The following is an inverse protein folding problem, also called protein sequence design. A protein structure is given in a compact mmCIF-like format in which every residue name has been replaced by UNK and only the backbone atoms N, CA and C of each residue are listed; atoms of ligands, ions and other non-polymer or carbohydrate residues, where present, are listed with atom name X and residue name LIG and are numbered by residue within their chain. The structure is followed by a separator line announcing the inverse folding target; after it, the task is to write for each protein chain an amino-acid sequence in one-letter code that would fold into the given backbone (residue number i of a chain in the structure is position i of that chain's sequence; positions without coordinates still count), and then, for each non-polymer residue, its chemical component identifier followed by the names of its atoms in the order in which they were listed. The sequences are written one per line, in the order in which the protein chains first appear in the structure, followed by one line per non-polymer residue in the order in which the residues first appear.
data_IF_875278413223
#
_entry.id   IF_875278413223
#
_cell.length_a   1.000
_cell.length_b   1.000
_cell.length_c   1.000
_cell.angle_alpha   90.00
_cell.angle_beta   90.00
_cell.angle_gamma   90.00
#
_symmetry.space_group_name_H-M   'P 1'
#
loop_
_entity.id
_entity.type
_entity.pdbx_description
1 polymer ?
#
# COMPACT_ATOMS: atom_id res chain seq x y z
N UNK A 1 3.03 -73.90 29.27
CA UNK A 1 3.68 -73.01 30.33
C UNK A 1 4.96 -72.45 29.88
N UNK A 2 5.10 -71.50 30.27
CA UNK A 2 5.24 -70.49 30.92
C UNK A 2 4.58 -69.35 31.01
N UNK A 3 3.91 -68.46 32.11
CA UNK A 3 3.09 -66.71 32.02
C UNK A 3 4.38 -66.32 32.44
N UNK A 4 4.73 -64.78 32.34
CA UNK A 4 4.94 -63.84 33.17
C UNK A 4 4.09 -62.13 32.40
N UNK A 5 3.88 -61.77 33.44
CA UNK A 5 3.06 -60.76 33.56
C UNK A 5 3.87 -59.22 33.51
N UNK A 6 2.74 -58.72 32.83
CA UNK A 6 2.23 -56.88 33.33
C UNK A 6 3.46 -56.35 33.66
N UNK A 7 3.72 -54.77 32.92
CA UNK A 7 3.44 -53.39 33.95
C UNK A 7 3.24 -52.81 32.95
N UNK A 8 1.71 -52.46 33.42
CA UNK A 8 0.91 -51.75 32.27
C UNK A 8 1.44 -49.75 32.83
N UNK A 9 2.47 -49.12 32.44
CA UNK A 9 2.73 -47.85 33.08
C UNK A 9 1.90 -47.04 32.68
N UNK A 10 0.95 -46.65 34.00
CA UNK A 10 -0.26 -46.05 33.68
C UNK A 10 0.32 -44.28 33.51
N UNK A 11 0.46 -43.48 32.40
CA UNK A 11 0.71 -42.53 32.55
C UNK A 11 -0.64 -41.32 32.14
N UNK A 12 -0.90 -40.62 33.19
CA UNK A 12 -2.28 -40.26 32.99
C UNK A 12 -2.47 -39.30 31.98
N UNK A 13 -3.14 -38.57 32.07
CA UNK A 13 -3.70 -37.64 30.57
C UNK A 13 -2.94 -36.25 31.00
N UNK A 14 -3.00 -36.08 32.23
CA UNK A 14 -2.35 -34.73 33.08
C UNK A 14 -1.18 -34.18 32.71
N UNK A 15 -0.07 -35.49 31.70
CA UNK A 15 1.49 -34.97 31.71
C UNK A 15 1.37 -34.04 29.91
N UNK A 16 0.35 -34.35 29.30
CA UNK A 16 0.60 -33.83 28.29
C UNK A 16 0.06 -32.02 28.20
N UNK A 17 0.21 -31.42 29.07
CA UNK A 17 -0.61 -30.07 29.03
C UNK A 17 0.64 -28.91 29.39
N UNK A 18 1.93 -29.31 28.80
CA UNK A 18 2.80 -28.51 29.41
C UNK A 18 4.21 -28.08 27.76
N UNK A 19 3.42 -28.16 27.20
CA UNK A 19 4.48 -27.72 25.87
C UNK A 19 4.02 -26.22 25.92
N UNK A 20 4.85 -25.39 25.68
CA UNK A 20 4.85 -24.11 25.52
C UNK A 20 4.76 -23.77 24.18
N UNK A 21 2.99 -23.69 23.77
CA UNK A 21 2.64 -23.69 22.40
C UNK A 21 2.77 -22.38 21.70
N UNK A 22 4.38 -21.74 21.89
CA UNK A 22 5.03 -20.77 20.77
C UNK A 22 3.66 -20.49 19.81
N UNK A 23 3.47 -19.59 19.54
CA UNK A 23 2.65 -19.45 18.13
C UNK A 23 3.74 -19.24 16.78
N UNK A 24 3.24 -19.97 15.83
CA UNK A 24 3.73 -20.81 14.80
C UNK A 24 5.33 -20.04 14.55
N UNK A 25 6.44 -20.40 13.51
CA UNK A 25 7.51 -19.97 13.18
C UNK A 25 7.04 -18.48 12.61
N UNK A 26 7.74 -17.89 12.56
CA UNK A 26 7.48 -16.48 12.26
C UNK A 26 8.65 -15.08 12.84
N UNK A 27 8.61 -13.74 11.97
CA UNK A 27 9.18 -12.74 12.13
C UNK A 27 9.18 -12.62 14.28
N UNK A 28 7.84 -13.41 15.04
CA UNK A 28 7.37 -12.73 16.33
C UNK A 28 8.06 -11.07 16.71
N UNK A 29 7.28 -10.62 15.77
CA UNK A 29 7.89 -9.54 15.94
C UNK A 29 6.50 -8.48 16.87
N UNK A 30 5.45 -9.27 17.29
CA UNK A 30 4.27 -9.10 18.18
C UNK A 30 3.97 -10.18 18.67
N UNK A 31 4.24 -10.76 19.83
CA UNK A 31 3.92 -11.62 21.12
C UNK A 31 2.73 -11.48 21.26
N UNK A 32 2.51 -13.14 20.70
CA UNK A 32 0.91 -13.89 21.19
C UNK A 32 1.02 -14.98 21.78
N UNK A 33 0.05 -14.85 23.21
CA UNK A 33 0.05 -16.00 24.22
C UNK A 33 -1.38 -16.54 23.95
N UNK A 34 -1.61 -17.58 23.96
CA UNK A 34 -3.00 -18.38 24.03
C UNK A 34 -3.34 -18.11 25.48
N UNK A 35 -4.38 -17.74 25.78
CA UNK A 35 -5.62 -17.55 26.53
C UNK A 35 -6.72 -18.50 27.12
N UNK A 36 -6.65 -19.18 27.96
CA UNK A 36 -7.56 -20.24 28.58
C UNK A 36 -8.70 -19.46 28.79
N UNK A 37 -9.54 -19.64 28.03
CA UNK A 37 -10.87 -19.50 28.38
C UNK A 37 -11.24 -20.51 29.41
N UNK A 38 -11.53 -19.98 30.45
CA UNK A 38 -12.28 -20.25 31.53
C UNK A 38 -13.55 -20.02 31.59
N UNK A 39 -14.52 -20.90 31.22
CA UNK A 39 -15.58 -20.44 31.39
C UNK A 39 -16.77 -20.34 30.07
N UNK A 40 -17.11 -21.51 29.16
CA UNK A 40 -18.16 -21.82 28.53
C UNK A 40 -18.20 -23.57 27.81
N UNK A 41 -18.88 -24.18 28.85
CA UNK A 41 -19.54 -25.89 27.78
C UNK A 41 -20.19 -25.54 26.37
N UNK A 42 -19.93 -24.67 25.71
CA UNK A 42 -20.30 -24.08 24.32
C UNK A 42 -19.12 -24.13 23.69
N UNK A 43 -17.85 -23.58 24.34
CA UNK A 43 -16.79 -23.57 23.31
C UNK A 43 -16.61 -24.82 22.57
N UNK A 44 -16.56 -25.15 21.43
CA UNK A 44 -15.75 -25.82 20.58
C UNK A 44 -14.57 -25.96 20.59
N UNK A 45 -13.88 -27.02 20.66
CA UNK A 45 -12.69 -27.82 21.30
C UNK A 45 -11.32 -27.34 20.14
N UNK A 46 -12.05 -26.56 18.95
CA UNK A 46 -11.46 -26.50 17.80
C UNK A 46 -10.66 -24.74 17.75
N UNK A 47 -11.27 -23.95 19.07
CA UNK A 47 -10.65 -22.26 19.21
C UNK A 47 -9.90 -22.02 19.88
N UNK A 48 -8.79 -21.19 19.79
CA UNK A 48 -8.58 -20.67 20.79
C UNK A 48 -8.64 -19.16 20.69
N UNK A 49 -8.46 -18.38 21.96
CA UNK A 49 -7.97 -16.84 21.64
C UNK A 49 -6.49 -16.66 21.74
N UNK A 50 -5.48 -15.95 21.06
CA UNK A 50 -4.44 -15.23 21.10
C UNK A 50 -4.73 -14.07 21.66
N UNK A 51 -3.90 -13.72 22.79
CA UNK A 51 -3.60 -12.35 23.48
C UNK A 51 -2.26 -11.78 23.12
N UNK A 52 -2.12 -11.10 21.54
CA UNK A 52 -1.08 -10.13 21.35
C UNK A 52 -0.87 -9.14 22.26
N UNK A 53 0.65 -9.22 22.61
CA UNK A 53 1.17 -7.74 23.36
C UNK A 53 2.03 -6.66 22.24
N UNK A 54 1.12 -6.06 22.46
CA UNK A 54 1.70 -4.93 21.05
C UNK A 54 3.37 -4.34 21.83
N UNK A 55 4.62 -4.20 21.01
CA UNK A 55 5.84 -3.73 21.57
C UNK A 55 5.86 -2.07 21.71
N UNK A 56 4.64 -1.69 22.60
CA UNK A 56 4.72 -0.08 22.56
C UNK A 56 4.09 0.46 23.81
N UNK A 57 4.62 0.76 24.67
CA UNK A 57 4.13 1.05 26.10
C UNK A 57 2.61 2.19 26.18
N UNK A 58 2.13 1.09 27.15
CA UNK A 58 0.54 2.11 26.85
C UNK A 58 -0.47 1.54 25.92
N UNK A 59 -0.23 1.37 24.76
CA UNK A 59 -1.03 0.25 23.73
C UNK A 59 -2.01 -0.91 24.69
N UNK A 60 -3.22 -1.15 24.24
CA UNK A 60 -4.15 -2.43 24.64
C UNK A 60 -3.64 -3.01 24.07
N UNK A 61 -3.90 -4.63 24.49
CA UNK A 61 -3.51 -5.89 24.06
C UNK A 61 -4.72 -6.84 23.23
N UNK A 62 -4.51 -7.23 21.85
CA UNK A 62 -5.11 -7.55 20.93
C UNK A 62 -5.76 -8.79 21.02
N UNK A 63 -6.56 -9.17 21.12
CA UNK A 63 -7.53 -10.58 21.44
C UNK A 63 -8.02 -10.85 19.48
N UNK A 64 -6.89 -11.91 19.76
CA UNK A 64 -7.88 -12.35 18.06
C UNK A 64 -8.16 -14.15 18.26
N UNK A 65 -9.24 -14.28 18.02
CA UNK A 65 -10.37 -15.75 18.14
C UNK A 65 -9.35 -16.53 16.51
N UNK A 66 -8.88 -17.51 16.38
CA UNK A 66 -8.68 -18.40 15.65
C UNK A 66 -8.15 -19.67 16.31
N UNK A 67 -8.71 -20.84 14.89
CA UNK A 67 -8.57 -22.01 15.15
C UNK A 67 -7.08 -22.90 15.56
N UNK A 68 -7.12 -23.57 16.77
CA UNK A 68 -6.60 -24.06 17.71
C UNK A 68 -5.22 -24.85 16.42
N UNK A 69 -6.06 -25.94 15.63
CA UNK A 69 -5.42 -26.65 14.20
C UNK A 69 -5.32 -25.90 13.05
N UNK A 70 -3.83 -26.10 12.35
CA UNK A 70 -3.86 -26.00 11.17
C UNK A 70 -4.54 -26.39 10.01
N UNK A 71 -5.38 -27.60 9.89
CA UNK A 71 -6.64 -28.33 9.71
C UNK A 71 -7.33 -27.68 9.10
N UNK A 72 -8.00 -27.94 7.71
CA UNK A 72 -9.13 -27.77 7.21
C UNK A 72 -9.92 -28.71 7.24
N UNK A 73 -11.46 -28.59 7.97
CA UNK A 73 -12.78 -29.51 7.78
C UNK A 73 -13.26 -29.87 6.68
N UNK A 74 -14.09 -31.21 6.66
CA UNK A 74 -14.72 -31.53 5.60
C UNK A 74 -16.11 -30.44 5.47
N UNK A 75 -16.25 -29.80 6.54
CA UNK A 75 -17.14 -28.55 6.44
C UNK A 75 -17.02 -27.09 5.87
N UNK A 76 -15.42 -26.68 5.93
CA UNK A 76 -14.50 -26.15 4.92
C UNK A 76 -14.05 -26.17 3.87
N UNK A 77 -14.15 -27.31 3.16
CA UNK A 77 -14.34 -27.74 1.72
C UNK A 77 -16.00 -27.26 1.54
N UNK A 78 -17.27 -27.43 2.17
CA UNK A 78 -18.47 -27.55 1.50
C UNK A 78 -18.25 -25.90 1.23
N UNK A 79 -17.85 -24.93 1.97
CA UNK A 79 -17.92 -23.37 1.93
C UNK A 79 -16.94 -22.86 0.95
N UNK A 80 -15.59 -24.10 0.64
CA UNK A 80 -14.36 -23.66 -0.16
C UNK A 80 -15.11 -24.10 -1.47
N UNK A 81 -16.20 -24.43 -1.95
CA UNK A 81 -16.86 -25.35 -3.04
C UNK A 81 -18.05 -24.42 -3.06
N UNK A 82 -18.63 -23.78 -2.47
CA UNK A 82 -19.79 -23.15 -2.29
C UNK A 82 -19.30 -21.71 -2.55
N UNK A 83 -18.56 -20.91 -1.89
CA UNK A 83 -18.44 -19.53 -2.07
C UNK A 83 -17.38 -19.19 -3.15
N UNK A 84 -16.61 -20.25 -4.06
CA UNK A 84 -15.37 -19.86 -4.48
C UNK A 84 -14.20 -19.49 -3.91
N UNK A 85 -13.49 -19.88 -3.00
CA UNK A 85 -13.04 -19.58 -1.98
C UNK A 85 -12.06 -20.17 -1.70
N UNK A 86 -10.57 -20.01 -0.97
CA UNK A 86 -9.61 -21.00 -0.52
C UNK A 86 -9.97 -20.83 0.84
N UNK A 87 -9.56 -22.01 2.26
CA UNK A 87 -9.36 -21.78 3.06
C UNK A 87 -7.75 -21.13 4.46
N UNK A 88 -7.41 -20.79 2.99
CA UNK A 88 -5.67 -20.34 3.58
C UNK A 88 -5.48 -19.49 5.01
N UNK A 89 -7.41 -18.68 4.60
CA UNK A 89 -7.05 -17.55 6.02
C UNK A 89 -7.42 -18.35 7.35
N UNK A 90 -7.84 -19.67 7.11
CA UNK A 90 -8.13 -20.16 8.56
C UNK A 90 -7.37 -21.03 8.94
N UNK A 91 -6.19 -21.38 8.55
CA UNK A 91 -5.07 -22.22 8.72
C UNK A 91 -4.04 -22.28 9.59
N UNK A 92 -3.74 -20.46 9.54
CA UNK A 92 -2.94 -19.90 11.05
C UNK A 92 -2.80 -18.35 10.33
N UNK A 93 -2.28 -17.95 11.06
CA UNK A 93 -1.94 -16.63 10.78
C UNK A 93 -0.33 -16.68 10.73
N UNK A 94 -0.18 -15.93 9.32
CA UNK A 94 0.84 -16.19 8.26
C UNK A 94 2.00 -14.94 8.45
N UNK A 95 3.47 -15.50 8.43
CA UNK A 95 4.58 -14.43 9.01
C UNK A 95 4.29 -13.03 8.45
N UNK A 96 3.90 -12.82 6.86
CA UNK A 96 3.63 -12.06 6.61
C UNK A 96 3.09 -11.26 7.12
N UNK A 97 1.27 -11.70 7.93
CA UNK A 97 0.96 -10.81 9.11
C UNK A 97 1.51 -9.98 10.07
N UNK A 98 2.28 -10.96 10.91
CA UNK A 98 2.85 -10.14 11.66
C UNK A 98 3.92 -9.07 11.38
N UNK A 99 4.60 -8.85 10.14
CA UNK A 99 5.27 -8.08 9.51
C UNK A 99 4.35 -7.04 9.48
N UNK A 100 3.27 -7.26 8.79
CA UNK A 100 2.25 -5.91 8.51
C UNK A 100 1.28 -5.60 9.59
N UNK A 101 1.14 -5.89 10.63
CA UNK A 101 0.92 -5.69 11.81
C UNK A 101 1.91 -4.72 12.76
N UNK A 102 2.96 -4.82 12.73
CA UNK A 102 4.42 -4.55 13.48
C UNK A 102 4.57 -3.10 12.69
N UNK A 103 4.54 -3.41 11.58
CA UNK A 103 4.87 -1.85 10.01
C UNK A 103 3.55 -1.04 10.89
N UNK A 104 2.33 -1.26 10.90
CA UNK A 104 1.56 -0.38 10.69
C UNK A 104 1.63 0.46 12.33
N UNK A 105 1.74 -0.39 13.32
CA UNK A 105 2.21 0.21 14.48
C UNK A 105 3.32 1.23 14.67
N UNK A 106 4.00 1.08 13.93
CA UNK A 106 5.35 1.68 13.83
C UNK A 106 5.08 2.99 13.03
N UNK A 107 4.08 3.37 12.13
CA UNK A 107 3.68 3.87 11.13
C UNK A 107 1.70 4.47 11.37
N UNK A 108 2.42 4.67 12.52
CA UNK A 108 0.72 4.91 13.02
C UNK A 108 0.01 6.15 12.45
N UNK A 109 0.76 7.57 12.19
CA UNK A 109 0.47 8.35 11.67
C UNK A 109 0.30 8.75 10.25
N UNK A 110 0.33 7.71 9.56
CA UNK A 110 -0.13 7.13 8.35
C UNK A 110 -1.87 6.85 8.03
N UNK A 111 -2.56 6.32 9.39
CA UNK A 111 -3.73 5.61 9.27
C UNK A 111 -4.63 6.83 10.02
N UNK A 112 -4.01 7.80 11.06
CA UNK A 112 -4.59 8.89 11.13
C UNK A 112 -5.56 9.39 10.57
N UNK A 113 -7.06 9.68 11.23
CA UNK A 113 -7.97 10.37 10.45
C UNK A 113 -8.21 9.60 9.05
N UNK A 114 -7.69 8.67 9.19
CA UNK A 114 -8.04 7.65 7.38
C UNK A 114 -8.62 6.92 7.65
N UNK A 115 -9.82 6.32 6.30
CA UNK A 115 -10.53 4.93 5.64
C UNK A 115 -9.54 4.22 5.19
N UNK A 116 -8.96 2.92 6.07
CA UNK A 116 -8.47 2.00 5.92
C UNK A 116 -9.32 0.55 5.62
N UNK A 117 -8.82 -0.09 4.46
CA UNK A 117 -9.26 -1.62 4.69
C UNK A 117 -7.90 -2.23 4.30
N UNK A 118 -8.19 -3.66 4.91
CA UNK A 118 -7.34 -4.64 4.79
C UNK A 118 -8.31 -5.41 4.27
N UNK A 119 -7.48 -6.31 2.83
CA UNK A 119 -7.75 -7.23 2.08
C UNK A 119 -7.36 -8.49 2.46
N UNK A 120 -7.72 -9.72 2.16
CA UNK A 120 -7.47 -11.13 2.42
C UNK A 120 -7.21 -11.02 3.89
N UNK A 121 -7.42 -10.65 5.15
CA UNK A 121 -6.78 -10.50 6.66
C UNK A 121 -6.46 -11.44 6.94
N UNK A 122 -7.49 -12.72 6.68
CA UNK A 122 -6.96 -13.94 7.13
C UNK A 122 -7.92 -13.54 8.84
N UNK A 123 -7.34 -13.95 10.02
CA UNK A 123 -7.46 -13.26 11.12
C UNK A 123 -7.81 -12.03 11.79
N UNK A 124 -6.86 -11.26 10.52
CA UNK A 124 -7.20 -9.37 10.60
C UNK A 124 -6.00 -8.95 11.79
N UNK A 125 -5.58 -9.36 12.26
CA UNK A 125 -4.37 -8.67 13.24
C UNK A 125 -3.94 -7.14 12.76
N UNK A 126 -3.27 -7.48 11.29
CA UNK A 126 -3.14 -5.82 11.47
C UNK A 126 -3.75 -4.71 11.25
N UNK A 127 -5.27 -5.73 10.41
CA UNK A 127 -6.32 -4.00 10.94
C UNK A 127 -7.17 -4.67 12.24
N UNK A 128 -7.16 -4.74 13.21
CA UNK A 128 -7.11 -4.83 14.47
C UNK A 128 -5.70 -3.72 15.40
N UNK A 129 -4.87 -4.08 15.04
CA UNK A 129 -4.22 -3.08 15.18
C UNK A 129 -3.79 -1.64 15.21
N UNK A 130 -4.25 -1.55 13.51
CA UNK A 130 -4.73 -0.54 13.25
C UNK A 130 -5.85 0.37 13.73
N UNK A 131 -6.52 -0.39 13.75
CA UNK A 131 -7.89 0.15 14.69
C UNK A 131 -7.73 0.70 16.25
N UNK A 132 -6.86 0.24 16.77
CA UNK A 132 -6.61 0.36 18.29
C UNK A 132 -5.49 1.28 18.81
N UNK A 133 -4.86 1.39 17.72
CA UNK A 133 -3.37 2.23 17.61
C UNK A 133 -3.25 3.47 16.96
N UNK A 134 -3.95 3.85 15.90
CA UNK A 134 -3.80 4.52 15.07
C UNK A 134 -4.92 6.08 15.05
N UNK A 135 -5.81 5.85 16.01
CA UNK A 135 -6.77 7.19 15.36
C UNK A 135 -7.51 7.51 13.96
N UNK A 136 -7.01 5.89 13.37
CA UNK A 136 -8.02 5.64 12.02
C UNK A 136 -10.04 6.17 12.17
N UNK A 137 -10.32 6.94 10.78
CA UNK A 137 -11.68 7.38 10.95
C UNK A 137 -12.54 5.84 11.05
N UNK A 138 -12.19 5.03 9.98
CA UNK A 138 -12.96 3.72 9.45
C UNK A 138 -11.63 2.47 9.51
N UNK A 139 -12.03 1.47 10.06
CA UNK A 139 -11.16 0.21 9.59
C UNK A 139 -11.83 -0.86 9.21
N UNK A 140 -11.95 -1.08 7.56
CA UNK A 140 -12.48 -2.19 7.71
C UNK A 140 -11.82 -3.62 6.93
N UNK A 141 -11.83 -4.32 7.76
CA UNK A 141 -11.13 -6.18 8.05
C UNK A 141 -11.91 -7.15 7.10
N UNK A 142 -11.72 -7.15 5.48
CA UNK A 142 -12.30 -8.00 4.95
C UNK A 142 -11.62 -9.54 4.06
N UNK A 143 -12.30 -10.31 4.18
CA UNK A 143 -11.48 -11.60 3.84
C UNK A 143 -12.94 -12.03 2.43
N UNK A 144 -12.17 -12.56 1.59
CA UNK A 144 -13.82 -13.82 0.98
C UNK A 144 -14.10 -14.91 1.42
N UNK A 145 -13.23 -15.29 2.45
CA UNK A 145 -14.23 -16.55 2.97
C UNK A 145 -15.28 -16.14 4.17
N UNK A 146 -16.32 -16.67 4.05
CA UNK A 146 -17.34 -16.18 5.13
C UNK A 146 -17.43 -16.46 6.78
N UNK A 147 -16.70 -17.77 6.69
CA UNK A 147 -16.04 -18.00 8.11
C UNK A 147 -15.00 -17.54 8.75
N UNK A 148 -14.20 -16.92 7.97
CA UNK A 148 -12.78 -15.93 8.40
C UNK A 148 -13.39 -14.76 8.87
N UNK A 149 -14.40 -13.88 7.76
CA UNK A 149 -15.41 -12.78 8.25
C UNK A 149 -16.12 -13.13 9.90
N UNK A 150 -16.39 -14.37 10.25
CA UNK A 150 -17.08 -14.43 11.51
C UNK A 150 -15.80 -14.66 12.71
N UNK A 151 -15.06 -15.04 12.31
CA UNK A 151 -13.85 -15.35 12.96
C UNK A 151 -13.36 -13.79 13.66
N UNK A 152 -12.83 -12.87 12.24
CA UNK A 152 -13.09 -11.44 12.27
C UNK A 152 -13.96 -10.55 13.45
N UNK A 153 -15.21 -11.24 13.23
CA UNK A 153 -16.39 -10.42 13.77
C UNK A 153 -16.27 -10.46 15.14
N UNK A 154 -15.71 -11.91 15.81
CA UNK A 154 -15.46 -12.11 17.12
C UNK A 154 -14.40 -11.42 18.13
N UNK A 155 -13.30 -11.53 16.98
CA UNK A 155 -12.24 -10.67 17.37
C UNK A 155 -12.31 -9.01 17.38
N UNK A 156 -13.15 -8.32 16.67
CA UNK A 156 -13.99 -7.21 17.02
C UNK A 156 -14.53 -6.96 18.11
N UNK A 157 -15.56 -8.05 18.36
CA UNK A 157 -16.10 -7.91 19.64
C UNK A 157 -15.50 -7.86 20.80
N UNK A 158 -14.13 -8.65 21.01
CA UNK A 158 -13.58 -9.08 21.95
C UNK A 158 -12.66 -7.49 22.35
N UNK A 159 -12.60 -6.73 21.24
CA UNK A 159 -11.77 -6.13 21.40
C UNK A 159 -12.47 -3.99 21.47
N UNK A 160 -13.55 -4.25 21.12
CA UNK A 160 -14.45 -3.23 21.14
C UNK A 160 -13.84 -1.46 21.79
N UNK A 161 -13.71 -1.99 23.19
CA UNK A 161 -13.24 -1.13 24.21
C UNK A 161 -11.55 -0.37 23.36
N UNK A 162 -10.90 -1.30 22.51
CA UNK A 162 -9.87 -0.58 22.72
C UNK A 162 -9.40 0.02 21.26
N UNK A 163 -10.63 0.39 20.34
CA UNK A 163 -11.04 1.10 19.12
C UNK A 163 -11.14 2.67 19.47
N UNK A 164 -11.41 2.74 20.65
CA UNK A 164 -11.42 4.22 21.03
C UNK A 164 -12.44 4.80 20.00
N UNK A 165 -12.68 5.88 19.54
CA UNK A 165 -13.09 6.50 18.06
C UNK A 165 -13.44 5.88 17.17
N UNK A 166 -12.40 5.01 16.85
CA UNK A 166 -12.17 4.09 15.42
C UNK A 166 -13.75 3.20 14.78
N UNK A 167 -14.12 3.75 14.01
CA UNK A 167 -14.75 2.70 13.44
C UNK A 167 -14.55 1.44 13.00
N UNK A 168 -15.02 0.26 13.66
CA UNK A 168 -14.70 -0.88 12.89
C UNK A 168 -15.47 -1.80 12.32
N UNK A 169 -15.16 -2.58 11.15
CA UNK A 169 -16.59 -3.58 10.94
C UNK A 169 -15.68 -4.18 9.86
N UNK A 170 -16.22 -5.39 9.70
CA UNK A 170 -15.62 -6.52 8.98
C UNK A 170 -16.67 -6.55 7.58
N UNK A 171 -16.45 -7.25 6.58
CA UNK A 171 -17.47 -7.21 5.56
C UNK A 171 -16.44 -8.40 4.46
N UNK A 172 -17.33 -9.18 4.07
CA UNK A 172 -17.10 -10.47 3.22
C UNK A 172 -16.36 -9.81 2.24
N UNK A 173 -15.70 -10.17 1.09
CA UNK A 173 -15.45 -9.18 0.09
C UNK A 173 -14.68 -10.25 -0.89
N UNK A 174 -15.16 -10.83 -2.12
CA UNK A 174 -14.27 -11.27 -3.05
C UNK A 174 -14.15 -10.61 -4.20
N UNK A 175 -12.51 -10.61 -4.39
CA UNK A 175 -11.84 -9.52 -5.70
C UNK A 175 -12.27 -9.56 -6.98
N UNK A 176 -12.76 -11.07 -7.11
CA UNK A 176 -13.65 -11.38 -8.99
C UNK A 176 -15.12 -10.70 -8.46
N UNK A 177 -15.68 -10.37 -7.68
CA UNK A 177 -17.35 -10.09 -7.50
C UNK A 177 -17.15 -8.39 -7.91
N UNK A 178 -17.92 -7.83 -8.29
CA UNK A 178 -18.56 -5.81 -8.02
C UNK A 178 -18.41 -5.42 -7.11
N UNK A 179 -17.46 -4.52 -6.72
CA UNK A 179 -16.98 -3.82 -5.65
C UNK A 179 -18.45 -3.45 -5.68
N UNK A 180 -19.40 -3.93 -4.43
CA UNK A 180 -20.42 -2.85 -4.43
C UNK A 180 -20.25 -1.43 -4.37
N UNK A 181 -21.46 -0.37 -4.97
CA UNK A 181 -20.98 0.55 -5.34
C UNK A 181 -21.05 1.62 -4.05
N UNK A 182 -21.06 0.60 -2.77
CA UNK A 182 -21.14 1.42 -1.35
C UNK A 182 -19.77 1.90 -0.99
N UNK A 183 -19.26 0.77 -1.36
CA UNK A 183 -17.58 1.28 -0.46
C UNK A 183 -16.33 1.62 -2.11
N UNK A 184 -16.43 1.54 -2.91
CA UNK A 184 -15.30 2.18 -4.12
C UNK A 184 -15.54 3.77 -3.99
N UNK A 185 -13.90 3.93 -4.42
CA UNK A 185 -13.61 5.11 -4.60
C UNK A 185 -13.76 5.80 -2.91
N UNK A 186 -13.35 5.18 -1.75
CA UNK A 186 -13.51 5.22 -0.45
C UNK A 186 -12.59 5.47 0.44
N UNK A 187 -11.42 4.84 0.22
CA UNK A 187 -10.16 4.47 1.15
C UNK A 187 -9.24 5.28 0.87
N UNK A 188 -8.28 5.94 2.12
CA UNK A 188 -7.30 6.40 1.80
C UNK A 188 -5.96 5.40 2.02
N UNK A 189 -6.03 4.01 2.84
CA UNK A 189 -5.07 3.18 2.72
C UNK A 189 -6.00 1.75 2.40
N UNK A 190 -4.79 1.40 1.54
CA UNK A 190 -5.63 -0.52 1.54
C UNK A 190 -4.05 -1.07 2.01
N UNK A 191 -4.21 -2.30 2.45
CA UNK A 191 -3.45 -2.70 3.83
C UNK A 191 -3.67 -4.50 3.06
N UNK A 192 -2.43 -5.26 2.73
CA UNK A 192 -2.65 -6.57 2.81
C UNK A 192 -1.26 -7.41 2.60
N UNK A 193 -1.48 -8.27 3.91
CA UNK A 193 -0.57 -9.65 3.92
C UNK A 193 -0.65 -10.80 2.94
N UNK A 194 0.41 -11.07 2.28
CA UNK A 194 0.39 -12.83 1.14
C UNK A 194 -0.72 -12.98 1.18
N UNK A 195 -1.05 -11.51 -0.07
CA UNK A 195 -2.35 -11.89 -0.91
C UNK A 195 -2.06 -11.91 -2.71
N UNK A 196 -0.80 -12.71 -2.52
CA UNK A 196 -0.16 -12.59 -4.05
C UNK A 196 0.37 -14.14 -4.42
N UNK A 197 -0.45 -14.87 -3.84
CA UNK A 197 0.05 -16.83 -3.92
C UNK A 197 -0.61 -16.81 -5.22
N UNK A 198 -1.80 -16.98 -5.30
CA UNK A 198 -2.95 -17.22 -6.03
C UNK A 198 -2.93 -16.67 -7.62
N UNK A 199 -2.36 -17.46 -8.61
CA UNK A 199 -1.99 -16.48 -9.52
C UNK A 199 -3.84 -16.01 -10.60
N UNK A 200 -4.10 -16.63 -10.37
CA UNK A 200 -6.19 -16.64 -11.14
C UNK A 200 -6.55 -16.02 -10.28
N UNK A 201 -6.18 -15.32 -9.13
CA UNK A 201 -6.81 -13.92 -8.61
C UNK A 201 -6.11 -12.72 -8.90
N UNK A 202 -4.75 -12.43 -9.64
CA UNK A 202 -4.06 -11.11 -9.23
C UNK A 202 -4.58 -10.03 -9.95
N UNK A 203 -5.31 -10.53 -11.20
CA UNK A 203 -5.94 -9.23 -12.09
C UNK A 203 -7.11 -8.71 -11.16
N UNK A 204 -7.86 -9.77 -10.76
CA UNK A 204 -9.24 -9.38 -9.61
C UNK A 204 -8.71 -8.33 -8.43
N UNK A 205 -7.41 -8.73 -7.65
CA UNK A 205 -6.50 -7.91 -6.73
C UNK A 205 -6.60 -6.72 -6.96
N UNK A 206 -5.78 -6.70 -8.54
CA UNK A 206 -5.54 -5.33 -9.61
C UNK A 206 -6.71 -4.43 -9.41
N UNK A 207 -7.60 -5.18 -9.62
CA UNK A 207 -9.06 -4.28 -10.35
C UNK A 207 -9.61 -3.64 -8.80
N UNK A 208 -9.53 -4.54 -7.66
CA UNK A 208 -10.54 -4.31 -6.45
C UNK A 208 -9.43 -3.34 -5.77
N UNK A 209 -8.18 -3.55 -5.50
CA UNK A 209 -7.22 -1.99 -5.09
C UNK A 209 -7.59 -1.07 -5.83
N UNK A 210 -7.94 -1.02 -7.21
CA UNK A 210 -7.98 0.31 -8.68
C UNK A 210 -9.40 0.88 -7.90
N UNK A 211 -10.28 0.45 -7.49
CA UNK A 211 -11.81 0.27 -7.19
C UNK A 211 -11.92 1.05 -6.05
N UNK A 212 -11.15 0.91 -4.99
CA UNK A 212 -11.50 0.80 -3.36
C UNK A 212 -10.72 2.08 -2.94
N UNK A 213 -9.37 2.13 -3.71
CA UNK A 213 -8.44 3.40 -3.32
C UNK A 213 -9.21 4.74 -4.01
N UNK A 214 -9.17 5.54 -3.22
CA UNK A 214 -9.86 6.81 -3.43
C UNK A 214 -9.02 7.75 -4.53
N UNK A 215 -9.98 8.28 -5.46
CA UNK A 215 -9.59 9.10 -6.64
C UNK A 215 -9.15 10.35 -6.56
N UNK A 216 -9.53 11.14 -5.22
CA UNK A 216 -9.30 12.48 -4.76
C UNK A 216 -8.05 12.66 -3.51
N UNK A 217 -7.20 13.13 -3.99
CA UNK A 217 -6.23 13.56 -2.63
C UNK A 217 -5.22 12.37 -2.83
N UNK A 218 -4.82 12.43 -1.29
CA UNK A 218 -3.55 11.31 -1.54
C UNK A 218 -4.43 10.02 -1.21
N UNK A 219 -4.03 8.68 -1.74
CA UNK A 219 -3.89 7.33 -1.35
C UNK A 219 -3.52 6.56 -1.64
N UNK A 220 -3.27 5.91 -1.01
CA UNK A 220 -2.41 4.37 -1.22
C UNK A 220 -2.39 2.67 -1.10
N UNK A 221 -2.28 1.72 -1.41
CA UNK A 221 -2.20 0.48 -1.62
C UNK A 221 -0.71 -0.06 -0.69
N UNK A 222 -0.33 -0.53 0.43
CA UNK A 222 0.71 -1.27 1.01
C UNK A 222 -0.27 -2.64 1.13
N UNK A 223 1.77 -3.84 0.85
CA UNK A 223 1.61 -4.89 0.24
C UNK A 223 2.52 -5.45 0.72
N UNK A 224 2.56 -6.53 2.19
CA UNK A 224 3.31 -7.10 2.19
C UNK A 224 3.59 -8.30 1.80
N UNK A 225 4.03 -8.99 0.73
CA UNK A 225 4.17 -10.30 0.26
C UNK A 225 5.72 -11.07 -0.10
N UNK A 226 5.77 -12.08 0.29
CA UNK A 226 6.92 -12.72 0.01
C UNK A 226 6.80 -12.81 -1.44
N UNK A 227 7.89 -13.09 -2.46
CA UNK A 227 8.18 -13.14 -3.95
C UNK A 227 7.30 -14.66 -4.38
N UNK A 228 7.45 -15.82 -3.48
CA UNK A 228 6.92 -17.11 -4.28
C UNK A 228 7.01 -17.53 -5.40
N UNK A 229 8.24 -16.99 -6.04
CA UNK A 229 8.55 -17.60 -7.13
C UNK A 229 8.60 -16.29 -8.16
N UNK A 230 7.68 -16.40 -9.14
CA UNK A 230 7.36 -15.57 -9.77
C UNK A 230 5.73 -15.07 -9.52
N UNK A 231 5.34 -15.16 -8.85
CA UNK A 231 3.95 -14.41 -8.38
C UNK A 231 3.89 -13.47 -7.77
N UNK A 232 4.84 -12.85 -7.13
CA UNK A 232 4.81 -11.01 -6.98
C UNK A 232 4.92 -10.59 -8.14
N UNK A 233 6.56 -11.10 -8.51
CA UNK A 233 6.46 -10.18 -10.24
C UNK A 233 5.01 -9.94 -11.15
N UNK A 234 4.32 -11.14 -11.16
CA UNK A 234 2.79 -11.09 -12.13
C UNK A 234 1.69 -10.71 -11.39
N UNK A 235 1.66 -10.27 -10.54
CA UNK A 235 1.04 -9.45 -9.75
C UNK A 235 0.83 -8.04 -9.86
N UNK A 236 2.26 -7.39 -9.85
CA UNK A 236 2.66 -6.23 -10.00
C UNK A 236 3.01 -5.60 -11.45
N UNK A 237 2.87 -6.95 -12.35
CA UNK A 237 2.67 -6.59 -13.79
C UNK A 237 0.68 -6.15 -13.83
N UNK A 238 -0.11 -7.14 -13.46
CA UNK A 238 -1.48 -6.37 -13.37
C UNK A 238 -2.00 -5.21 -12.35
N UNK A 239 -1.19 -5.30 -11.97
CA UNK A 239 -0.77 -3.36 -11.36
C UNK A 239 -0.79 -2.33 -12.17
N UNK A 240 0.36 -2.74 -13.07
CA UNK A 240 0.35 -1.54 -14.32
C UNK A 240 -0.38 -1.68 -15.05
N UNK A 241 -1.24 -3.14 -15.55
CA UNK A 241 -2.00 -3.15 -16.79
C UNK A 241 -3.07 -2.56 -15.88
N UNK A 242 -3.60 -2.27 -15.00
CA UNK A 242 -4.71 -1.75 -14.17
C UNK A 242 -4.48 -0.29 -14.18
N UNK A 243 -3.35 0.40 -14.70
CA UNK A 243 -2.99 2.07 -14.67
C UNK A 243 -2.31 2.44 -13.16
N UNK A 244 -2.10 1.56 -11.93
CA UNK A 244 -1.09 1.92 -10.96
C UNK A 244 -0.08 1.99 -11.14
N UNK A 245 0.52 2.76 -10.28
CA UNK A 245 1.75 2.72 -10.31
C UNK A 245 2.20 2.14 -9.16
N UNK A 246 3.62 1.04 -8.85
CA UNK A 246 3.82 0.62 -7.78
C UNK A 246 5.28 0.58 -7.60
N UNK A 247 6.38 0.93 -6.01
CA UNK A 247 7.48 0.59 -5.80
C UNK A 247 7.86 -0.34 -5.09
N UNK A 248 8.24 -1.07 -4.95
CA UNK A 248 9.19 -2.48 -4.45
C UNK A 248 10.35 -1.98 -3.26
N UNK A 249 10.17 -1.99 -1.79
CA UNK A 249 11.53 -1.92 -0.60
C UNK A 249 11.44 -3.67 -0.02
N UNK A 250 12.66 -3.71 -0.70
CA UNK A 250 13.15 -4.76 0.06
C UNK A 250 13.37 -4.81 1.63
N UNK A 251 14.45 -3.67 1.92
CA UNK A 251 14.77 -3.28 3.38
C UNK A 251 14.00 -1.98 3.82
N UNK A 252 12.66 -2.41 4.25
CA UNK A 252 11.81 -1.24 4.43
C UNK A 252 11.82 -0.89 6.42
N UNK A 253 12.37 -2.00 7.15
CA UNK A 253 12.55 -1.26 8.50
C UNK A 253 13.25 -2.55 9.16
N UNK A 254 14.19 -1.71 10.11
CA UNK A 254 15.72 -2.08 10.53
C UNK A 254 15.44 -3.20 11.18
N UNK A 255 14.39 -3.54 12.20
CA UNK A 255 14.20 -4.89 13.11
C UNK A 255 13.92 -6.01 12.18
N UNK A 256 13.01 -5.98 10.75
CA UNK A 256 12.47 -6.56 10.09
C UNK A 256 13.77 -7.11 9.51
N UNK A 257 14.43 -6.19 8.85
CA UNK A 257 15.53 -6.82 8.51
C UNK A 257 16.55 -7.07 8.96
N UNK A 258 17.20 -7.03 10.56
CA UNK A 258 18.09 -7.55 10.76
C UNK A 258 17.62 -9.20 11.82
N UNK A 259 16.30 -9.48 11.75
CA UNK A 259 15.76 -11.07 11.69
C UNK A 259 15.64 -11.68 10.72
N UNK A 260 15.45 -11.25 9.41
CA UNK A 260 15.24 -11.76 7.76
C UNK A 260 17.18 -12.69 7.73
N UNK A 261 18.04 -11.63 8.39
CA UNK A 261 19.37 -11.60 7.97
C UNK A 261 19.96 -12.80 9.53
N UNK A 262 19.16 -12.49 10.18
CA UNK A 262 19.85 -14.06 11.27
C UNK A 262 19.11 -15.43 10.72
N UNK A 263 17.66 -15.22 10.08
CA UNK A 263 17.71 -16.31 9.76
C UNK A 263 18.20 -16.91 8.67
N UNK A 264 18.77 -16.10 7.68
CA UNK A 264 19.85 -16.36 6.62
C UNK A 264 20.82 -17.07 6.97
N UNK A 265 21.26 -16.37 8.01
CA UNK A 265 22.58 -16.84 9.02
C UNK A 265 22.48 -18.07 9.44
N UNK A 266 21.39 -19.19 9.55
CA UNK A 266 21.01 -20.25 10.30
C UNK A 266 20.67 -20.26 11.65
N UNK A 267 19.84 -19.07 12.14
CA UNK A 267 19.33 -19.35 13.28
C UNK A 267 17.97 -19.98 13.61
N UNK A 268 18.33 -20.84 14.72
CA UNK A 268 17.44 -22.40 15.12
C UNK A 268 16.33 -21.72 15.01
N UNK A 269 15.60 -20.54 15.40
CA UNK A 269 14.00 -20.34 15.41
C UNK A 269 14.00 -20.05 14.86
N UNK A 270 13.89 -20.43 13.05
CA UNK A 270 12.77 -21.03 11.86
C UNK A 270 14.09 -21.53 11.23
N UNK A 271 14.35 -22.99 11.40
CA UNK A 271 14.62 -23.66 10.68
C UNK A 271 14.55 -23.84 8.99
N UNK A 272 13.83 -23.90 8.72
CA UNK A 272 13.01 -23.90 7.15
C UNK A 272 13.15 -22.62 6.73
N UNK A 273 13.28 -20.95 7.28
CA UNK A 273 13.04 -19.90 6.30
C UNK A 273 14.22 -20.47 4.99
N UNK A 274 12.73 -19.81 4.00
CA UNK A 274 13.27 -19.86 2.59
C UNK A 274 12.97 -18.21 2.63
N UNK A 275 14.14 -17.71 1.56
CA UNK A 275 13.88 -16.32 1.69
C UNK A 275 12.19 -15.80 0.32
N UNK A 276 12.41 -16.18 -0.70
CA UNK A 276 11.36 -16.52 -1.61
C UNK A 276 10.24 -16.44 -0.81
N UNK A 277 9.92 -18.02 0.45
CA UNK A 277 8.72 -18.27 0.58
C UNK A 277 8.54 -17.45 1.57
N UNK A 278 9.21 -16.73 2.47
CA UNK A 278 9.25 -16.53 4.26
C UNK A 278 9.16 -14.79 4.26
N UNK A 279 10.01 -14.58 3.11
CA UNK A 279 10.47 -12.92 3.58
C UNK A 279 8.94 -11.74 2.64
N UNK A 280 8.58 -11.12 3.05
CA UNK A 280 7.69 -9.95 2.60
C UNK A 280 8.68 -9.19 2.10
N UNK A 281 8.39 -8.73 1.03
CA UNK A 281 8.75 -7.57 0.20
C UNK A 281 7.80 -6.53 0.46
N UNK A 282 7.79 -4.91 0.84
CA UNK A 282 7.06 -3.90 1.19
C UNK A 282 6.62 -3.55 -0.58
N UNK A 283 5.42 -3.78 -1.27
CA UNK A 283 4.79 -3.31 -2.24
C UNK A 283 3.77 -1.94 -2.36
N UNK A 284 4.47 -0.89 -2.35
CA UNK A 284 3.56 0.41 -2.48
C UNK A 284 2.67 0.36 -3.56
N UNK A 285 2.19 0.59 -3.88
CA UNK A 285 1.14 0.86 -4.97
C UNK A 285 -0.11 2.41 -4.73
N UNK A 286 0.07 3.23 -6.30
CA UNK A 286 -0.54 4.52 -6.16
C UNK A 286 -1.61 4.32 -7.59
N UNK A 287 -2.65 4.80 -7.37
CA UNK A 287 -3.20 5.30 -8.33
C UNK A 287 -2.59 6.54 -9.21
N UNK A 288 -2.45 6.35 -10.47
CA UNK A 288 -1.82 7.44 -11.48
C UNK A 288 -3.21 8.67 -11.12
N UNK A 289 -3.26 9.49 -10.81
CA UNK A 289 -3.93 10.67 -10.64
C UNK A 289 -3.77 11.21 -11.83
N UNK A 290 -4.47 11.06 -12.65
CA UNK A 290 -4.88 11.24 -14.14
C UNK A 290 -4.72 12.76 -14.24
N UNK A 291 -3.70 13.41 -15.25
CA UNK A 291 -3.60 14.37 -15.71
C UNK A 291 -4.63 14.01 -16.41
N UNK A 292 -5.55 15.08 -16.13
CA UNK A 292 -7.03 15.05 -16.94
C UNK A 292 -6.58 15.21 -18.41
N UNK A 293 -6.66 14.54 -19.54
CA UNK A 293 -7.02 14.53 -20.96
C UNK A 293 -7.75 15.78 -21.22
N UNK A 294 -7.56 17.10 -21.10
CA UNK A 294 -8.27 17.96 -21.19
C UNK A 294 -8.71 17.98 -22.84
N UNK A 295 -10.08 17.43 -22.97
CA UNK A 295 -10.08 17.59 -24.51
C UNK A 295 -10.08 18.62 -25.54
N UNK A 296 -8.87 18.74 -25.73
CA UNK A 296 -8.55 19.39 -26.97
C UNK A 296 -9.46 19.82 -27.81
N UNK A 297 -11.10 20.62 -27.59
CA UNK A 297 -11.44 20.96 -28.30
C UNK A 297 -12.82 21.98 -27.48
N UNK A 298 -12.11 22.93 -26.98
CA UNK A 298 -12.90 24.38 -26.75
C UNK A 298 -11.94 25.66 -26.57
N UNK A 299 -11.38 26.31 -27.40
CA UNK A 299 -10.84 27.42 -27.90
C UNK A 299 -9.54 27.65 -26.77
N UNK A 300 -8.69 27.59 -26.72
CA UNK A 300 -7.49 27.93 -26.81
C UNK A 300 -7.48 29.49 -27.21
N UNK A 301 -8.06 30.70 -26.66
CA UNK A 301 -7.34 31.40 -27.41
C UNK A 301 -5.69 32.03 -27.42
N UNK A 302 -4.68 31.01 -28.47
CA UNK A 302 -4.00 31.45 -28.49
C UNK A 302 -3.56 33.17 -29.67
N UNK A 303 -3.50 34.03 -28.66
CA UNK A 303 -3.41 35.40 -28.63
C UNK A 303 -1.95 35.60 -29.23
N UNK A 304 -1.39 35.37 -30.82
CA UNK A 304 -0.12 35.94 -31.45
C UNK A 304 -0.23 37.12 -30.84
N UNK A 305 0.62 37.09 -29.73
CA UNK A 305 1.86 38.59 -29.54
C UNK A 305 2.39 39.00 -30.78
N UNK A 306 1.99 39.58 -31.63
CA UNK A 306 3.34 40.35 -32.55
C UNK A 306 4.19 40.65 -31.74
N UNK A 307 5.28 40.23 -31.70
CA UNK A 307 6.51 41.01 -31.13
C UNK A 307 7.36 41.77 -32.14
N UNK A 308 7.42 42.96 -32.01
CA UNK A 308 7.93 43.82 -32.58
C UNK A 308 9.58 43.38 -33.10
N UNK A 309 9.80 43.44 -34.49
CA UNK A 309 11.24 43.05 -34.88
C UNK A 309 12.28 44.38 -34.21
N UNK A 310 13.02 44.17 -33.74
CA UNK A 310 14.64 44.94 -32.94
C UNK A 310 15.32 44.31 -34.31
N UNK A 311 15.29 45.40 -35.19
CA UNK A 311 16.21 45.39 -36.21
C UNK A 311 17.81 45.86 -35.60
N UNK A 312 18.74 45.33 -35.44
CA UNK A 312 20.09 45.87 -34.90
C UNK A 312 21.02 45.26 -36.30
N UNK A 313 21.52 46.33 -36.89
CA UNK A 313 22.07 46.26 -38.01
C UNK A 313 23.61 45.43 -38.06
N UNK A 314 23.86 44.36 -38.79
CA UNK A 314 25.20 43.66 -39.05
C UNK A 314 25.05 42.42 -38.31
N UNK A 315 24.86 41.60 -39.53
CA UNK A 315 25.47 40.40 -39.72
C UNK A 315 24.16 39.07 -40.11
N UNK A 316 24.35 38.74 -41.47
CA UNK A 316 23.68 37.94 -42.13
C UNK A 316 23.09 36.73 -41.37
N UNK A 317 22.20 36.80 -40.37
CA UNK A 317 21.91 35.35 -39.89
C UNK A 317 20.34 35.57 -39.29
N UNK A 318 19.26 35.40 -40.07
CA UNK A 318 17.85 35.08 -39.69
C UNK A 318 17.84 33.84 -38.54
N UNK A 319 18.09 34.15 -37.13
CA UNK A 319 17.24 33.42 -36.17
C UNK A 319 15.70 34.16 -36.03
N UNK A 320 14.87 33.59 -36.48
CA UNK A 320 13.50 33.57 -35.89
C UNK A 320 12.68 33.08 -34.29
N UNK A 321 13.03 34.13 -33.78
CA UNK A 321 12.91 33.35 -32.08
C UNK A 321 11.48 33.66 -32.08
N UNK A 322 10.59 32.82 -31.89
CA UNK A 322 9.21 32.47 -31.66
C UNK A 322 8.95 32.15 -30.36
N UNK A 323 8.27 32.80 -29.34
CA UNK A 323 7.57 33.10 -28.25
C UNK A 323 6.37 32.66 -27.43
N UNK A 324 6.18 31.51 -26.85
CA UNK A 324 5.02 30.78 -27.19
C UNK A 324 4.46 31.10 -25.74
N UNK A 325 3.72 31.84 -25.46
CA UNK A 325 2.74 31.94 -23.77
C UNK A 325 1.36 30.67 -23.91
N UNK A 326 1.81 29.93 -22.80
CA UNK A 326 0.79 29.04 -22.44
C UNK A 326 0.71 29.09 -21.11
N UNK A 327 -1.07 29.69 -21.01
CA UNK A 327 -2.12 29.68 -19.93
C UNK A 327 -2.63 28.63 -19.09
N UNK A 328 -2.31 28.37 -18.00
CA UNK A 328 -3.11 27.14 -17.70
C UNK A 328 -4.15 27.98 -16.63
N UNK A 329 -5.34 27.51 -15.86
CA UNK A 329 -6.24 27.74 -15.16
C UNK A 329 -6.01 26.73 -14.23
N UNK A 330 -5.79 26.62 -13.08
CA UNK A 330 -5.50 25.60 -11.67
C UNK A 330 -6.64 26.01 -10.71
N UNK A 331 -6.90 24.93 -10.27
CA UNK A 331 -7.58 25.18 -8.74
C UNK A 331 -7.69 26.32 -7.61
N UNK A 332 -6.49 26.92 -7.85
CA UNK A 332 -5.94 27.56 -7.13
C UNK A 332 -4.99 29.06 -7.43
N UNK A 333 -5.57 29.12 -8.98
CA UNK A 333 -4.97 30.29 -9.62
C UNK A 333 -4.86 30.02 -11.00
N UNK A 334 -3.64 31.42 -12.00
CA UNK A 334 -3.58 30.98 -13.19
C UNK A 334 -2.04 30.64 -13.09
N UNK A 335 -1.13 29.75 -13.93
CA UNK A 335 0.50 29.64 -14.56
C UNK A 335 0.31 29.79 -15.62
N UNK A 336 1.76 30.79 -15.29
CA UNK A 336 2.15 31.37 -17.06
C UNK A 336 3.35 30.33 -17.47
N UNK A 337 3.20 29.61 -18.36
CA UNK A 337 4.30 28.88 -19.11
C UNK A 337 4.91 29.91 -20.37
N UNK A 338 6.07 30.54 -19.88
CA UNK A 338 6.81 30.72 -21.52
C UNK A 338 8.08 30.03 -21.98
N UNK A 339 7.89 29.48 -23.17
CA UNK A 339 9.13 29.10 -23.86
C UNK A 339 9.41 30.01 -25.10
N UNK A 340 10.68 29.78 -25.70
CA UNK A 340 11.04 30.48 -26.45
C UNK A 340 11.56 29.39 -27.63
N UNK A 341 11.48 29.46 -28.74
CA UNK A 341 11.59 28.09 -29.78
C UNK A 341 12.56 28.67 -30.55
N UNK A 342 14.10 28.17 -30.63
CA UNK A 342 14.94 28.41 -31.98
C UNK A 342 14.90 26.92 -32.93
N UNK A 343 14.17 27.12 -34.12
CA UNK A 343 13.84 26.56 -35.15
C UNK A 343 14.46 25.10 -35.40
N UNK A 344 14.54 24.11 -34.85
CA UNK A 344 14.63 22.92 -34.75
C UNK A 344 13.76 21.87 -35.03
N UNK A 345 13.87 21.06 -35.51
CA UNK A 345 12.26 20.15 -35.62
C UNK A 345 12.37 19.38 -34.39
N UNK A 346 11.35 19.54 -33.69
CA UNK A 346 11.38 18.32 -32.13
C UNK A 346 9.94 17.56 -33.21
N UNK A 347 10.76 16.10 -32.92
CA UNK A 347 9.50 14.95 -33.13
C UNK A 347 8.52 14.55 -32.14
N UNK A 348 8.92 14.82 -30.37
CA UNK A 348 8.69 14.34 -29.33
C UNK A 348 8.98 15.24 -28.15
N UNK A 349 8.39 15.55 -27.60
CA UNK A 349 8.55 15.97 -25.90
C UNK A 349 7.75 15.81 -24.65
N UNK A 350 8.31 15.46 -23.90
CA UNK A 350 8.03 14.84 -22.19
C UNK A 350 8.61 15.90 -21.43
N UNK A 351 7.29 16.35 -21.02
CA UNK A 351 7.39 16.85 -19.71
C UNK A 351 7.60 16.29 -18.18
N UNK A 352 8.29 16.34 -17.15
CA UNK A 352 8.02 15.87 -15.89
C UNK A 352 7.62 17.01 -14.90
N UNK A 353 7.11 16.09 -14.17
CA UNK A 353 6.26 17.35 -13.07
C UNK A 353 6.56 16.72 -11.63
N UNK A 354 7.02 17.55 -10.70
CA UNK A 354 7.70 17.16 -9.52
C UNK A 354 7.34 18.01 -8.77
N UNK A 355 6.35 17.96 -7.00
CA UNK A 355 5.64 18.55 -6.22
C UNK A 355 6.58 18.38 -5.65
N UNK A 356 7.45 19.37 -4.60
CA UNK A 356 7.42 19.50 -3.86
C UNK A 356 7.11 20.38 -2.53
N UNK A 357 6.88 20.30 -1.79
CA UNK A 357 6.79 21.42 -0.21
C UNK A 357 6.29 22.71 -1.13
N UNK A 358 5.32 23.09 -1.21
CA UNK A 358 4.33 24.21 -1.76
C UNK A 358 5.24 24.75 -3.21
N UNK A 359 5.86 23.86 -3.55
CA UNK A 359 6.56 24.14 -5.11
C UNK A 359 6.50 23.20 -6.26
N UNK A 360 6.07 23.56 -7.52
CA UNK A 360 5.92 22.89 -8.70
C UNK A 360 6.81 22.98 -9.09
N UNK A 361 8.08 21.64 -9.66
CA UNK A 361 9.10 21.96 -10.05
C UNK A 361 8.41 21.09 -11.79
N UNK A 362 8.77 22.20 -12.73
CA UNK A 362 8.45 21.65 -14.20
C UNK A 362 9.77 21.15 -14.79
N UNK A 363 10.13 19.81 -15.11
CA UNK A 363 11.41 19.69 -15.97
C UNK A 363 10.80 18.92 -17.29
N UNK A 364 11.22 19.91 -18.31
CA UNK A 364 10.74 19.44 -20.16
C UNK A 364 12.04 18.80 -20.03
N UNK A 365 12.28 17.75 -20.39
CA UNK A 365 13.42 16.78 -21.25
C UNK A 365 12.93 17.01 -22.75
N UNK A 366 13.76 17.26 -23.57
CA UNK A 366 13.70 17.10 -24.96
C UNK A 366 14.41 16.22 -25.29
N UNK A 367 14.46 15.21 -26.22
CA UNK A 367 15.63 14.39 -26.86
C UNK A 367 15.46 14.64 -28.07
N UNK A 368 16.85 14.95 -28.34
CA UNK A 368 17.30 15.04 -29.74
C UNK A 368 18.17 13.95 -29.97
N UNK A 369 17.59 13.61 -31.61
CA UNK A 369 18.00 12.29 -32.30
C UNK A 369 20.09 12.96 -32.72
N UNK A 370 20.73 13.47 -32.11
CA UNK A 370 22.18 13.10 -32.73
C UNK A 370 23.37 13.15 -31.61
N UNK A 371 23.42 11.96 -31.36
CA UNK A 371 25.01 11.96 -30.51
C UNK A 371 25.67 12.84 -29.62
N UNK A 372 25.10 13.52 -28.62
CA UNK A 372 25.60 14.67 -27.43
C UNK A 372 23.76 14.99 -27.05
N UNK A 373 24.25 15.00 -25.38
CA UNK A 373 23.11 15.37 -24.93
C UNK A 373 23.36 16.75 -24.32
N UNK A 374 22.54 17.56 -24.88
CA UNK A 374 22.59 19.23 -24.03
C UNK A 374 21.40 19.46 -22.99
N UNK A 375 21.60 19.44 -21.76
CA UNK A 375 21.50 19.85 -20.67
C UNK A 375 20.48 21.21 -20.73
N UNK A 376 19.46 21.25 -20.81
CA UNK A 376 18.84 22.46 -21.16
C UNK A 376 18.55 23.13 -19.71
N UNK A 377 18.79 23.47 -18.63
CA UNK A 377 17.81 23.29 -17.51
C UNK A 377 16.93 24.72 -17.32
N UNK A 378 15.60 24.74 -17.58
CA UNK A 378 15.27 25.49 -18.00
C UNK A 378 14.81 26.51 -16.30
N UNK A 379 14.81 27.51 -15.93
CA UNK A 379 14.43 27.88 -14.69
C UNK A 379 13.03 28.71 -14.49
N UNK A 380 12.01 27.88 -14.21
CA UNK A 380 10.45 28.44 -13.50
C UNK A 380 10.73 29.34 -12.72
N UNK A 381 10.00 30.67 -12.88
CA UNK A 381 9.46 31.37 -11.65
C UNK A 381 8.52 31.71 -11.34
N UNK A 382 8.03 30.78 -10.14
CA UNK A 382 6.84 30.53 -9.51
C UNK A 382 6.16 32.18 -8.91
N UNK A 383 5.13 33.03 -9.87
CA UNK A 383 4.58 34.62 -9.41
C UNK A 383 3.30 33.82 -8.61
N UNK A 384 3.71 34.06 -6.90
CA UNK A 384 2.85 34.44 -6.20
C UNK A 384 1.43 35.03 -6.71
N UNK A 385 -0.11 34.30 -6.05
CA UNK A 385 -1.12 34.89 -6.21
C UNK A 385 -1.24 36.52 -5.70
N UNK A 386 -1.65 37.37 -7.06
CA UNK A 386 -1.93 38.58 -6.42
C UNK A 386 -3.14 38.86 -6.28
N UNK A 387 -3.61 39.33 -4.79
CA UNK A 387 -5.10 39.43 -5.08
C UNK A 387 -5.21 40.50 -5.53
N UNK A 388 -6.84 40.82 -6.47
CA UNK A 388 -6.89 41.59 -6.94
C UNK A 388 -7.04 43.09 -6.84
N UNK A 389 -5.55 43.91 -6.53
CA UNK A 389 -5.67 45.22 -7.22
C UNK A 389 -4.00 45.47 -7.21
N UNK A 390 -3.63 45.75 -7.96
CA UNK A 390 -2.24 46.29 -8.61
C UNK A 390 -1.33 45.85 -9.75
N UNK A 391 -1.67 46.17 -10.94
CA UNK A 391 -1.17 46.08 -11.94
C UNK A 391 0.10 47.37 -11.96
N UNK A 392 0.82 47.75 -11.20
CA UNK A 392 1.95 47.99 -11.22
C UNK A 392 3.73 47.28 -11.79
N UNK A 393 3.55 48.45 -12.89
CA UNK A 393 5.08 47.90 -14.38
C UNK A 393 6.05 47.63 -13.06
N UNK A 394 6.46 46.02 -13.06
CA UNK A 394 7.94 45.63 -12.82
C UNK A 394 8.86 45.31 -13.53
N UNK A 395 9.63 45.99 -14.27
CA UNK A 395 10.49 45.78 -15.18
C UNK A 395 11.50 44.47 -14.60
N UNK A 396 11.72 42.89 -14.92
CA UNK A 396 12.36 41.93 -14.94
C UNK A 396 13.84 42.41 -15.48
N UNK A 397 14.76 42.99 -14.40
CA UNK A 397 15.96 42.65 -14.76
C UNK A 397 16.71 41.29 -14.80
N UNK A 398 17.18 40.81 -16.09
CA UNK A 398 17.75 39.48 -16.42
C UNK A 398 19.81 40.24 -15.95
N UNK A 399 19.89 39.23 -14.62
CA UNK A 399 20.83 39.01 -14.80
C UNK A 399 21.77 37.86 -14.93
N UNK A 400 22.68 38.13 -16.18
CA UNK A 400 23.42 37.29 -16.66
C UNK A 400 24.45 36.52 -16.00
N UNK A 401 24.45 35.19 -15.59
CA UNK A 401 25.80 34.77 -14.80
C UNK A 401 26.21 33.87 -15.51
N UNK A 402 27.84 34.22 -15.87
CA UNK A 402 28.62 33.58 -16.83
C UNK A 402 29.39 32.60 -16.05
N UNK A 403 29.25 31.60 -16.74
CA UNK A 403 29.92 29.73 -16.49
C UNK A 403 31.48 29.92 -15.64
N UNK A 404 31.86 29.49 -14.34
CA UNK A 404 32.76 28.36 -14.47
C UNK A 404 31.53 26.98 -14.03
#
# INVERSE_FOLDING_TARGET
MSKTNYLADNQSPSAIKRISRKTHQGFNLIPGQVVEDHVNEETNYRDVRICYTLPVDGTPKILVKQRVNNSVDLSDFEVSDRYNVDNTGLVCQWPSEDVLAYFCLSHADMFRSKRVIELGSGYGLAGLVIAATTEALEVVISDGNPVVVDYIQHSIDANSTAFGNTKVKTVTLHWDEEVTYNISDTFDVIVASDCTFFKEFHNALACTVKLLLKNVGRSEAIFFSPKRGDSLDKFLEKIEENGLHFSITENYDSEVWKRHQGFMAGDDTWPSYEKHHCYPLMARLLLICGMQKLPCRKHFLLAECSVLSCCHSGSEGHVGLTAFLLLFQTGEGFCLLFFMKTTIILQDMFLYFQTMQDSLFITVALLFDSKFPLVLSLLVIYLKPVTSHQFLKRRAQCSYFDHI
#
